data_IF_756745852103
#
_entry.id   IF_756745852103
#
_cell.length_a   1.000
_cell.length_b   1.000
_cell.length_c   1.000
_cell.angle_alpha   90.00
_cell.angle_beta   90.00
_cell.angle_gamma   90.00
#
_symmetry.space_group_name_H-M   'P 1'
#
loop_
_entity.id
_entity.type
_entity.pdbx_description
1 polymer ?
#
# COMPACT_ATOMS: atom_id res chain seq x y z
N UNK A 1 5.59 18.40 -21.92
CA UNK A 1 5.99 18.05 -21.54
C UNK A 1 6.21 17.81 -21.44
N UNK A 2 6.51 17.38 -20.80
CA UNK A 2 6.39 17.17 -21.35
C UNK A 2 6.98 16.44 -20.42
N UNK A 3 7.54 16.39 -20.59
CA UNK A 3 7.72 15.75 -19.59
C UNK A 3 8.27 16.06 -18.98
N UNK A 4 7.79 16.53 -19.23
CA UNK A 4 8.66 16.18 -18.69
C UNK A 4 9.12 15.50 -17.62
N UNK A 5 7.85 15.45 -16.97
CA UNK A 5 8.31 14.60 -16.30
C UNK A 5 9.61 14.09 -16.59
N UNK A 6 9.21 13.06 -17.13
CA UNK A 6 10.75 12.62 -17.59
C UNK A 6 11.70 12.98 -17.63
N UNK A 7 11.91 14.44 -17.59
CA UNK A 7 12.92 15.17 -18.17
C UNK A 7 13.13 15.45 -16.74
N UNK A 8 12.34 15.72 -15.53
CA UNK A 8 12.63 15.54 -14.16
C UNK A 8 13.01 14.78 -13.75
N UNK A 9 12.00 13.65 -13.68
CA UNK A 9 12.71 12.57 -13.04
C UNK A 9 13.83 11.68 -13.97
N UNK A 10 14.36 11.57 -12.77
CA UNK A 10 15.52 10.84 -12.55
C UNK A 10 15.17 9.50 -12.99
N UNK A 11 16.11 8.61 -13.41
CA UNK A 11 16.47 6.89 -13.70
C UNK A 11 15.80 6.53 -12.42
N UNK A 12 15.49 7.21 -10.88
CA UNK A 12 15.06 5.80 -9.78
C UNK A 12 13.82 7.31 -9.02
N UNK A 13 13.05 8.29 -9.92
CA UNK A 13 12.44 8.86 -9.28
C UNK A 13 11.15 8.14 -9.30
N UNK A 14 10.47 6.92 -9.41
CA UNK A 14 9.99 6.21 -9.13
C UNK A 14 8.27 6.76 -9.01
N UNK A 15 7.81 8.01 -10.16
CA UNK A 15 6.56 8.50 -9.78
C UNK A 15 5.55 7.49 -10.06
N UNK A 16 5.88 6.62 -10.12
CA UNK A 16 4.26 5.60 -9.81
C UNK A 16 4.31 5.36 -8.75
N UNK A 17 5.32 5.53 -7.66
CA UNK A 17 5.16 5.35 -6.07
C UNK A 17 4.10 6.29 -5.37
N UNK A 18 2.22 6.16 -5.66
CA UNK A 18 1.34 7.11 -5.56
C UNK A 18 1.67 7.12 -3.57
N UNK A 19 1.69 9.01 -3.88
CA UNK A 19 2.02 9.64 -2.50
C UNK A 19 0.87 8.80 -1.62
N UNK A 20 -0.30 8.98 -2.01
CA UNK A 20 -1.67 8.78 -1.12
C UNK A 20 -1.64 7.07 -0.75
N UNK A 21 -0.90 6.25 -1.39
CA UNK A 21 -0.83 4.83 -1.12
C UNK A 21 0.96 4.54 -0.68
N UNK A 22 1.73 5.54 -0.69
CA UNK A 22 3.19 5.23 0.02
C UNK A 22 3.13 5.70 1.57
N UNK A 23 2.36 5.30 1.65
CA UNK A 23 2.14 5.94 3.44
C UNK A 23 2.04 4.84 4.28
N UNK A 24 2.42 4.51 5.70
CA UNK A 24 2.35 3.08 5.94
C UNK A 24 0.71 2.32 6.26
N UNK A 25 0.52 2.94 7.10
CA UNK A 25 -1.08 2.89 7.19
C UNK A 25 -2.03 2.93 6.28
N UNK A 26 -2.22 3.58 5.31
CA UNK A 26 -2.79 3.56 4.17
C UNK A 26 -2.95 2.25 3.49
N UNK A 27 -1.11 1.94 3.26
CA UNK A 27 -0.35 1.07 2.40
C UNK A 27 -1.51 -0.18 3.35
N UNK A 28 -1.20 -0.07 4.44
CA UNK A 28 -1.67 -1.42 5.55
C UNK A 28 -3.07 -1.91 4.78
N UNK A 29 -3.86 -0.74 5.10
CA UNK A 29 -5.36 -0.84 4.58
C UNK A 29 -5.63 -1.44 3.28
N UNK A 30 -5.28 -0.52 2.53
CA UNK A 30 -5.45 -1.59 0.98
C UNK A 30 -4.76 -2.85 0.74
N UNK A 31 -3.75 -2.67 1.44
CA UNK A 31 -3.26 -4.46 1.06
C UNK A 31 -4.63 -5.25 2.08
N UNK A 32 -4.91 -4.85 3.45
CA UNK A 32 -6.00 -5.79 3.92
C UNK A 32 -7.31 -6.28 3.15
N UNK A 33 -7.69 -5.00 2.05
CA UNK A 33 -8.86 -5.09 1.57
C UNK A 33 -8.54 -5.41 0.17
N UNK A 34 -7.58 -5.51 -0.47
CA UNK A 34 -7.46 -5.96 -1.93
C UNK A 34 -7.36 -7.40 -1.36
N UNK A 35 -6.44 -8.39 -0.07
CA UNK A 35 -6.93 -9.29 -0.50
C UNK A 35 -8.15 -10.27 0.50
N UNK A 36 -9.37 -9.26 0.79
CA UNK A 36 -10.58 -9.51 1.32
C UNK A 36 -11.38 -8.80 0.12
N UNK A 37 -11.58 -8.88 -1.33
CA UNK A 37 -12.85 -8.50 -2.20
C UNK A 37 -13.81 -8.06 -1.30
N UNK A 38 -14.52 -9.26 -0.54
CA UNK A 38 -15.96 -8.98 0.17
C UNK A 38 -16.02 -7.83 1.00
N UNK A 39 -14.90 -7.65 1.74
CA UNK A 39 -14.67 -6.17 2.86
C UNK A 39 -14.33 -6.89 3.79
N UNK A 40 -14.04 -5.48 5.11
CA UNK A 40 -13.80 -6.05 6.12
C UNK A 40 -14.71 -5.09 6.52
N UNK A 41 -15.07 -5.74 8.10
CA UNK A 41 -15.41 -4.34 8.60
C UNK A 41 -14.43 -3.33 9.66
N UNK A 42 -14.65 -2.62 10.05
CA UNK A 42 -14.20 -1.49 10.19
C UNK A 42 -13.31 -2.20 11.75
N UNK A 43 -13.76 -2.97 12.17
CA UNK A 43 -13.10 -3.38 13.70
C UNK A 43 -12.16 -4.56 13.04
N UNK A 44 -12.32 -5.57 12.20
CA UNK A 44 -11.37 -6.00 11.48
C UNK A 44 -10.13 -5.26 10.71
N UNK A 45 -10.53 -4.06 10.33
CA UNK A 45 -9.51 -3.74 9.90
C UNK A 45 -8.56 -2.90 10.64
N UNK A 46 -9.12 -2.26 11.47
CA UNK A 46 -8.09 -1.87 12.88
C UNK A 46 -7.87 -3.10 13.53
N UNK A 47 -7.97 -4.06 13.85
CA UNK A 47 -7.13 -5.07 14.12
C UNK A 47 -5.99 -5.73 13.33
N UNK A 48 -6.35 -5.55 11.92
CA UNK A 48 -5.21 -6.13 11.14
C UNK A 48 -4.15 -5.25 10.83
N UNK A 49 -4.44 -4.14 10.64
CA UNK A 49 -3.60 -2.29 10.63
C UNK A 49 -2.49 -2.20 11.62
N UNK A 50 -3.51 -2.67 13.16
CA UNK A 50 -2.47 -1.96 14.28
C UNK A 50 -2.94 -0.72 14.22
N UNK A 51 -4.27 0.23 14.37
CA UNK A 51 -4.29 1.66 14.43
C UNK A 51 -5.37 1.67 15.33
N UNK A 52 -5.65 2.33 15.91
CA UNK A 52 -6.10 3.35 16.43
C UNK A 52 -7.66 3.40 16.23
N UNK A 53 -8.60 3.63 16.11
CA UNK A 53 -10.12 3.86 16.40
C UNK A 53 -9.84 5.64 14.72
N UNK A 54 -9.35 6.41 15.68
CA UNK A 54 -9.20 7.72 15.41
C UNK A 54 -7.81 7.47 14.18
N UNK A 55 -7.02 7.15 14.04
CA UNK A 55 -5.62 6.78 12.61
C UNK A 55 -6.62 6.23 11.51
N UNK A 56 -7.32 5.19 11.74
CA UNK A 56 -7.77 4.48 10.83
C UNK A 56 -9.11 5.09 10.30
N UNK A 57 -10.33 5.84 11.06
CA UNK A 57 -11.12 6.51 10.72
C UNK A 57 -10.45 8.15 9.43
N UNK A 58 -9.67 8.57 10.26
CA UNK A 58 -8.90 9.14 9.38
C UNK A 58 -8.30 9.01 7.86
N UNK A 59 -7.65 8.04 7.90
CA UNK A 59 -7.04 7.37 6.89
C UNK A 59 -7.87 7.11 5.90
N UNK A 60 -9.00 6.07 6.67
CA UNK A 60 -10.30 5.41 5.58
C UNK A 60 -11.15 6.93 4.72
N UNK A 61 -10.88 7.50 5.53
CA UNK A 61 -11.67 9.41 5.10
C UNK A 61 -10.97 9.65 3.83
N UNK A 62 -9.50 10.17 4.04
CA UNK A 62 -8.57 10.38 2.74
C UNK A 62 -8.64 9.24 1.66
N UNK A 63 -8.97 7.95 2.10
CA UNK A 63 -8.93 6.98 0.78
C UNK A 63 -10.73 7.33 0.14
N UNK A 64 -11.73 7.07 0.57
CA UNK A 64 -12.63 7.70 0.14
C UNK A 64 -12.92 8.58 -0.18
N UNK A 65 -12.12 9.82 0.29
CA UNK A 65 -12.31 11.54 -0.81
C UNK A 65 -11.88 10.90 -2.55
N UNK A 66 -10.83 10.22 -2.09
CA UNK A 66 -10.04 10.01 -3.64
C UNK A 66 -10.66 8.72 -4.28
N UNK A 67 -11.85 8.42 -4.10
CA UNK A 67 -12.52 6.92 -4.23
C UNK A 67 -11.69 5.67 -4.45
N UNK A 68 -10.84 5.23 -3.40
CA UNK A 68 -10.29 4.07 -3.22
C UNK A 68 -10.80 3.04 -2.48
N UNK A 69 -11.69 3.99 -1.94
CA UNK A 69 -12.44 2.68 -0.73
C UNK A 69 -13.86 3.16 -0.84
N UNK A 70 -14.89 2.12 -0.70
CA UNK A 70 -15.90 2.74 -0.23
C UNK A 70 -16.33 2.65 1.03
N UNK A 71 -17.62 2.93 2.08
CA UNK A 71 -17.16 2.83 3.05
C UNK A 71 -18.85 2.59 3.36
N UNK A 72 -19.19 1.28 3.51
CA UNK A 72 -21.29 0.73 4.18
C UNK A 72 -21.44 0.77 5.28
N UNK A 73 -22.34 1.69 5.86
CA UNK A 73 -22.76 1.42 7.47
C UNK A 73 -24.26 0.46 7.24
N UNK A 74 -23.87 -0.22 7.51
CA UNK A 74 -25.19 -1.52 7.53
C UNK A 74 -25.62 -1.86 9.27
N UNK A 75 -25.78 -2.93 9.01
CA UNK A 75 -26.39 -3.98 10.80
C UNK A 75 -26.17 -5.06 11.07
N UNK A 76 -25.44 -5.92 12.03
CA UNK A 76 -25.35 -7.16 12.13
C UNK A 76 -26.16 -7.64 12.88
N UNK A 77 -26.90 -8.02 12.90
CA UNK A 77 -28.77 -7.97 14.00
C UNK A 77 -28.90 -6.84 14.45
N UNK A 78 -29.17 -6.61 15.54
CA UNK A 78 -29.25 -4.95 15.73
C UNK A 78 -28.15 -4.05 15.91
N UNK A 79 -27.32 -4.90 15.76
CA UNK A 79 -25.97 -4.06 15.91
C UNK A 79 -25.20 -3.00 14.51
N UNK A 80 -25.32 -1.98 14.52
CA UNK A 80 -24.34 -0.94 13.67
C UNK A 80 -23.28 -1.76 13.27
N UNK A 81 -23.15 -1.54 12.08
CA UNK A 81 -21.68 -2.27 11.68
C UNK A 81 -21.61 -1.27 10.16
N UNK A 82 -19.77 -1.25 10.50
CA UNK A 82 -19.49 -0.54 9.02
C UNK A 82 -18.48 -1.30 8.39
N UNK A 83 -18.82 -1.42 6.78
CA UNK A 83 -18.11 -2.65 5.67
C UNK A 83 -16.82 -1.96 5.53
N UNK A 84 -16.33 -1.73 4.80
CA UNK A 84 -15.33 -1.12 3.83
C UNK A 84 -14.28 -2.04 3.09
N UNK A 85 -14.85 -1.40 1.65
CA UNK A 85 -14.59 -2.16 0.43
C UNK A 85 -13.10 -1.58 -0.40
N UNK A 86 -12.08 -2.08 -1.07
CA UNK A 86 -11.66 -1.37 -2.40
C UNK A 86 -12.78 -1.22 -2.97
N UNK A 87 -12.15 -0.22 -3.80
CA UNK A 87 -13.28 0.11 -5.25
C UNK A 87 -12.68 -0.10 -6.28
N UNK A 88 -12.95 -0.31 -7.90
CA UNK A 88 -12.23 -0.59 -8.47
C UNK A 88 -11.09 0.24 -8.76
N UNK A 89 -11.07 1.47 -8.61
CA UNK A 89 -10.09 2.62 -8.64
C UNK A 89 -8.89 2.61 -7.76
N UNK A 90 -9.37 1.90 -6.98
CA UNK A 90 -8.14 1.62 -5.49
C UNK A 90 -7.55 0.85 -6.02
N UNK A 91 -8.47 -0.54 -6.54
CA UNK A 91 -7.48 -1.33 -6.95
C UNK A 91 -6.59 -1.39 -7.89
N UNK A 92 -6.69 -0.65 -8.95
CA UNK A 92 -6.35 -0.25 -10.02
C UNK A 92 -5.13 0.31 -9.47
N UNK A 93 -5.19 1.62 -8.65
CA UNK A 93 -4.08 2.04 -8.32
C UNK A 93 -3.38 1.56 -7.74
N UNK A 94 -3.99 0.79 -6.94
CA UNK A 94 -2.48 -0.19 -5.79
C UNK A 94 -1.89 -1.14 -6.95
N UNK A 95 -2.18 -1.65 -7.61
CA UNK A 95 -1.66 -2.70 -8.34
C UNK A 95 -0.74 -1.84 -9.11
N UNK A 96 -0.57 -0.63 -9.66
CA UNK A 96 0.16 0.13 -10.41
C UNK A 96 1.40 0.70 -9.50
N UNK A 97 1.20 1.10 -8.19
CA UNK A 97 1.51 1.01 -7.02
C UNK A 97 2.60 -0.15 -6.55
N UNK A 98 2.03 -1.24 -6.70
CA UNK A 98 3.16 -2.63 -6.50
C UNK A 98 3.97 -2.77 -7.55
N UNK A 99 3.50 -2.21 -8.78
CA UNK A 99 4.32 -2.93 -10.32
C UNK A 99 5.69 -1.76 -9.77
N UNK A 100 5.20 -0.44 -9.63
CA UNK A 100 6.62 0.52 -9.16
C UNK A 100 7.11 0.10 -8.15
N UNK A 101 6.52 -0.52 -7.24
CA UNK A 101 7.30 -0.97 -5.82
C UNK A 101 7.81 -1.97 -5.84
N UNK A 102 8.16 -3.46 -7.11
CA UNK A 102 8.39 -4.32 -7.83
C UNK A 102 10.18 -3.69 -8.39
N UNK A 103 9.66 -2.28 -9.09
CA UNK A 103 10.73 -2.18 -9.71
C UNK A 103 11.94 -1.42 -8.94
N UNK A 104 11.38 -0.67 -7.63
CA UNK A 104 12.57 -0.44 -7.17
C UNK A 104 13.34 -1.29 -6.75
N UNK A 105 12.86 -2.78 -5.85
CA UNK A 105 13.29 -4.06 -5.54
C UNK A 105 14.03 -4.42 -6.76
N UNK A 106 13.72 -4.69 -7.78
CA UNK A 106 14.64 -5.14 -8.69
C UNK A 106 15.75 -3.98 -8.84
N UNK A 107 15.48 -2.86 -9.04
CA UNK A 107 16.91 -2.03 -9.26
C UNK A 107 17.91 -2.49 -8.16
N UNK A 108 17.03 -2.43 -6.71
CA UNK A 108 18.25 -2.46 -5.31
C UNK A 108 18.73 -3.89 -5.31
N UNK A 109 17.98 -5.00 -6.21
CA UNK A 109 18.90 -6.17 -6.38
C UNK A 109 19.96 -6.43 -6.94
N UNK A 110 19.89 -5.27 -8.24
CA UNK A 110 21.00 -5.35 -8.93
C UNK A 110 22.30 -4.64 -7.98
N UNK A 111 22.08 -3.99 -7.46
CA UNK A 111 23.35 -3.84 -6.65
C UNK A 111 23.48 -4.38 -5.66
N UNK A 112 22.26 -5.24 -4.68
CA UNK A 112 22.66 -6.40 -3.81
C UNK A 112 23.81 -7.48 -4.00
N UNK A 113 23.49 -7.99 -5.40
CA UNK A 113 23.87 -9.15 -6.20
C UNK A 113 25.41 -8.74 -6.87
N UNK A 114 25.86 -7.65 -7.23
CA UNK A 114 26.97 -7.28 -7.91
C UNK A 114 28.02 -7.54 -6.20
N UNK A 115 27.16 -6.55 -5.03
CA UNK A 115 27.79 -6.63 -3.87
C UNK A 115 28.67 -7.86 -3.15
N UNK A 116 27.06 -8.85 -3.38
CA UNK A 116 27.63 -10.36 -2.98
C UNK A 116 28.42 -11.08 -3.73
N UNK A 117 28.63 -10.59 -5.46
CA UNK A 117 29.67 -11.51 -5.99
C UNK A 117 31.27 -10.97 -5.50
N UNK A 118 30.58 -9.66 -4.97
CA UNK A 118 32.25 -9.22 -4.49
C UNK A 118 33.04 -9.68 -3.04
N UNK A 119 31.65 -9.69 -2.13
CA UNK A 119 31.89 -10.26 -0.84
C UNK A 119 31.29 -10.90 -0.61
N UNK A 120 31.31 -12.26 -0.79
CA UNK A 120 30.48 -13.36 -0.55
C UNK A 120 30.37 -13.72 0.59
N UNK A 121 31.03 -13.17 1.53
CA UNK A 121 30.74 -13.83 2.69
C UNK A 121 29.52 -12.82 3.71
N UNK A 122 29.34 -11.67 3.00
CA UNK A 122 29.05 -11.55 3.93
C UNK A 122 27.46 -11.42 4.13
N UNK A 123 27.30 -11.80 4.39
CA UNK A 123 25.88 -11.86 4.50
C UNK A 123 24.65 -11.41 5.55
N UNK A 124 24.41 -11.12 5.57
CA UNK A 124 23.96 -10.63 5.77
C UNK A 124 22.94 -11.46 6.81
N UNK A 125 22.81 -11.53 7.15
CA UNK A 125 22.39 -12.65 7.63
C UNK A 125 21.45 -12.54 7.98
N UNK A 126 21.00 -12.72 8.11
CA UNK A 126 19.76 -12.32 8.70
C UNK A 126 19.33 -12.14 9.47
N UNK A 127 18.87 -12.08 9.49
CA UNK A 127 18.22 -11.75 10.23
C UNK A 127 17.26 -11.77 10.99
N UNK A 128 17.61 -12.15 10.97
CA UNK A 128 16.64 -11.52 11.51
C UNK A 128 15.99 -11.24 12.15
N UNK A 129 15.89 -11.58 12.05
CA UNK A 129 15.14 -11.48 12.38
C UNK A 129 14.72 -11.28 12.89
#
# INVERSE_FOLDING_TARGET
MTNSANETGGRFAYEGLDRLIHERARLSVLTSLITHPKGLTFNELKAMCSLTDGNLSRHLSILEKDNMVVIEKGQDGNRPQTLCRITTNGRQRYLEYLATLEQVVKDAAKVARKSQGTESSTRLAPSRT
#
